data_IF_355289064389
#
_entry.id   IF_355289064389
#
_cell.length_a   1.000
_cell.length_b   1.000
_cell.length_c   1.000
_cell.angle_alpha   90.00
_cell.angle_beta   90.00
_cell.angle_gamma   90.00
#
_symmetry.space_group_name_H-M   'P 1'
#
loop_
_entity.id
_entity.type
_entity.pdbx_description
1 polymer ?
#
# COMPACT_ATOMS: atom_id res chain seq x y z
N UNK A 1 -17.91 16.15 7.62
CA UNK A 1 -16.53 17.03 7.85
C UNK A 1 -15.92 16.48 8.95
N UNK A 2 -14.83 16.05 9.87
CA UNK A 2 -14.66 15.31 11.17
C UNK A 2 -13.82 16.41 11.68
N UNK A 3 -14.41 17.38 12.54
CA UNK A 3 -13.47 18.25 13.19
C UNK A 3 -12.90 17.60 14.46
N UNK A 4 -12.17 18.68 14.96
CA UNK A 4 -11.54 18.40 16.52
C UNK A 4 -11.99 18.02 17.62
N UNK A 5 -13.68 18.59 17.80
CA UNK A 5 -14.19 18.09 18.71
C UNK A 5 -14.65 16.68 18.26
N UNK A 6 -15.02 16.17 17.26
CA UNK A 6 -14.88 14.78 16.75
C UNK A 6 -14.11 13.57 17.46
N UNK A 7 -12.41 13.92 17.06
CA UNK A 7 -11.80 13.02 17.00
C UNK A 7 -11.64 13.26 18.76
N UNK A 8 -11.80 14.50 19.65
CA UNK A 8 -11.48 14.19 21.23
C UNK A 8 -12.36 13.57 21.40
N UNK A 9 -13.95 13.79 21.30
CA UNK A 9 -15.15 12.90 21.57
C UNK A 9 -14.96 11.19 21.29
N UNK A 10 -14.44 11.14 20.40
CA UNK A 10 -14.40 9.60 19.95
C UNK A 10 -12.65 9.06 20.78
N UNK A 11 -11.74 10.00 20.85
CA UNK A 11 -10.72 9.12 21.46
C UNK A 11 -11.06 8.96 23.12
N UNK A 12 -11.97 9.69 23.54
CA UNK A 12 -12.50 9.59 24.64
C UNK A 12 -13.21 8.14 24.69
N UNK A 13 -14.17 8.04 23.76
CA UNK A 13 -14.91 6.78 23.68
C UNK A 13 -14.09 5.39 23.67
N UNK A 14 -13.27 5.19 22.65
CA UNK A 14 -12.23 4.75 22.47
C UNK A 14 -11.39 4.32 23.41
N UNK A 15 -11.23 5.14 24.33
CA UNK A 15 -10.21 4.61 25.59
C UNK A 15 -11.08 3.94 26.96
N UNK A 16 -12.32 4.58 26.91
CA UNK A 16 -13.33 3.78 27.73
C UNK A 16 -13.92 2.29 27.29
N UNK A 17 -13.72 2.18 25.88
CA UNK A 17 -14.20 1.13 25.53
C UNK A 17 -13.07 -0.04 25.48
N UNK A 18 -11.94 0.47 25.27
CA UNK A 18 -10.47 -0.71 25.51
C UNK A 18 -10.74 -0.73 26.79
N UNK A 19 -10.49 0.13 27.96
CA UNK A 19 -10.74 0.10 29.71
C UNK A 19 -11.58 -1.65 29.67
N UNK A 20 -12.93 -1.16 29.09
CA UNK A 20 -13.88 -2.46 29.29
C UNK A 20 -13.84 -3.78 28.80
N UNK A 21 -13.22 -3.21 27.13
CA UNK A 21 -13.31 -4.74 26.53
C UNK A 21 -11.81 -5.62 25.64
N UNK A 22 -10.98 -4.12 26.47
CA UNK A 22 -9.45 -4.85 26.15
C UNK A 22 -8.86 -4.70 24.55
N UNK A 23 -8.41 -5.14 24.24
CA UNK A 23 -7.27 -5.01 22.32
C UNK A 23 -7.47 -6.03 21.85
N UNK A 24 -8.14 -6.17 21.19
CA UNK A 24 -8.29 -7.29 20.21
C UNK A 24 -6.74 -8.04 19.75
N UNK A 25 -6.50 -8.93 19.99
CA UNK A 25 -5.57 -9.69 19.25
C UNK A 25 -5.75 -10.49 17.42
N UNK A 26 -5.45 -9.33 16.70
CA UNK A 26 -5.91 -9.90 15.58
C UNK A 26 -4.90 -11.45 14.82
N UNK A 27 -5.53 -12.21 13.44
CA UNK A 27 -5.21 -13.13 13.17
C UNK A 27 -3.74 -13.02 12.67
N UNK A 28 -2.28 -12.77 12.59
CA UNK A 28 -1.21 -12.36 11.80
C UNK A 28 -1.64 -12.35 10.71
N UNK A 29 -2.29 -13.54 9.93
CA UNK A 29 -2.60 -13.85 8.07
C UNK A 29 -3.37 -12.78 8.11
N UNK A 30 -4.59 -12.52 8.53
CA UNK A 30 -5.25 -11.15 7.86
C UNK A 30 -4.98 -9.98 8.03
N UNK A 31 -3.84 -9.67 9.03
CA UNK A 31 -3.19 -8.47 8.91
C UNK A 31 -1.78 -8.31 8.12
N UNK A 32 -1.05 -9.43 7.58
CA UNK A 32 -0.19 -9.31 6.68
C UNK A 32 -0.97 -9.30 5.19
N UNK A 33 -1.69 -9.98 4.86
CA UNK A 33 -2.58 -10.60 3.22
C UNK A 33 -2.17 -8.91 2.62
N UNK A 34 -3.02 -7.87 2.82
CA UNK A 34 -3.03 -7.19 2.24
C UNK A 34 -1.91 -6.37 1.91
N UNK A 35 -0.62 -5.97 2.64
CA UNK A 35 0.18 -5.72 2.34
C UNK A 35 1.31 -6.95 1.55
N UNK A 36 1.58 -7.96 1.51
CA UNK A 36 1.84 -8.98 0.85
C UNK A 36 1.16 -8.35 -0.39
N UNK A 37 0.05 -8.56 -0.96
CA UNK A 37 -0.57 -8.49 -2.22
C UNK A 37 0.67 -6.83 -2.53
N UNK A 38 0.37 -5.94 -2.27
CA UNK A 38 0.73 -4.79 -2.47
C UNK A 38 2.88 -4.57 -3.20
N UNK A 39 2.83 -5.53 -1.93
CA UNK A 39 4.30 -5.56 -1.92
C UNK A 39 4.96 -6.46 -3.59
N UNK A 40 4.12 -7.79 -3.44
CA UNK A 40 4.54 -8.39 -4.33
C UNK A 40 4.09 -7.67 -6.18
N UNK A 41 2.77 -7.02 -5.88
CA UNK A 41 2.18 -6.06 -6.99
C UNK A 41 3.40 -5.43 -7.44
N UNK A 42 3.85 -4.29 -6.68
CA UNK A 42 4.80 -3.22 -6.70
C UNK A 42 6.12 -3.77 -7.34
N UNK A 43 7.19 -5.11 -6.76
CA UNK A 43 8.33 -5.87 -6.65
C UNK A 43 8.45 -6.11 -8.30
N UNK A 44 6.78 -7.32 -8.48
CA UNK A 44 7.15 -8.09 -9.88
C UNK A 44 6.55 -7.56 -11.23
N UNK A 45 5.44 -6.35 -11.14
CA UNK A 45 5.24 -5.60 -12.00
C UNK A 45 6.12 -4.90 -12.64
N UNK A 46 6.96 -3.93 -12.61
CA UNK A 46 8.29 -3.56 -13.37
C UNK A 46 8.77 -4.55 -13.48
N UNK A 47 9.43 -5.90 -13.41
CA UNK A 47 9.78 -6.69 -13.83
C UNK A 47 8.94 -7.79 -15.14
N UNK A 48 7.83 -7.71 -14.52
CA UNK A 48 6.64 -8.38 -15.90
C UNK A 48 6.82 -7.58 -17.37
N UNK A 49 7.04 -6.40 -17.22
CA UNK A 49 6.78 -5.16 -18.06
C UNK A 49 8.16 -5.49 -18.93
N UNK A 50 9.61 -5.63 -18.16
CA UNK A 50 10.89 -5.66 -19.22
C UNK A 50 10.94 -6.54 -19.34
N UNK A 51 10.34 -7.96 -19.05
CA UNK A 51 10.21 -9.32 -19.73
C UNK A 51 9.13 -9.33 -20.78
N UNK A 52 7.95 -8.49 -20.88
CA UNK A 52 7.42 -7.92 -22.45
C UNK A 52 8.19 -7.34 -23.42
N UNK A 53 8.92 -6.56 -22.71
CA UNK A 53 9.56 -5.59 -23.50
C UNK A 53 11.14 -6.08 -24.14
N UNK A 54 11.32 -7.58 -23.39
CA UNK A 54 12.40 -8.21 -23.77
C UNK A 54 13.96 -7.30 -24.03
N UNK A 55 13.67 -6.27 -22.67
CA UNK A 55 15.01 -5.95 -22.30
C UNK A 55 15.63 -5.66 -21.05
N UNK A 56 16.06 -7.31 -20.50
CA UNK A 56 16.62 -7.39 -19.71
C UNK A 56 18.51 -7.29 -19.75
N UNK A 57 18.57 -6.10 -19.36
CA UNK A 57 19.84 -5.96 -18.83
C UNK A 57 19.64 -5.89 -17.38
N UNK A 58 20.72 -7.05 -16.89
CA UNK A 58 21.19 -7.54 -15.47
C UNK A 58 21.46 -6.22 -14.93
N UNK A 59 22.23 -4.99 -15.35
CA UNK A 59 22.72 -4.07 -14.25
C UNK A 59 21.35 -3.44 -14.28
N UNK A 60 20.83 -2.94 -15.60
CA UNK A 60 19.35 -1.79 -14.81
C UNK A 60 18.03 -3.00 -14.04
N UNK A 61 17.97 -4.23 -14.23
CA UNK A 61 17.36 -5.08 -13.54
C UNK A 61 17.47 -5.46 -12.07
N UNK A 62 18.90 -5.16 -12.06
CA UNK A 62 19.39 -5.01 -10.53
C UNK A 62 18.68 -3.83 -9.77
N UNK A 63 18.89 -2.50 -10.39
CA UNK A 63 18.31 -1.49 -9.59
C UNK A 63 16.95 -1.32 -9.64
N UNK A 64 16.62 -2.06 -10.74
CA UNK A 64 14.67 -1.88 -10.33
C UNK A 64 13.94 -2.70 -9.30
N UNK A 65 14.93 -4.03 -9.27
CA UNK A 65 14.83 -4.83 -8.20
C UNK A 65 14.81 -4.22 -6.76
N UNK A 66 15.33 -3.49 -6.30
CA UNK A 66 16.07 -2.96 -5.02
C UNK A 66 15.33 -1.66 -4.94
N UNK A 67 15.17 -0.83 -6.04
CA UNK A 67 14.22 0.35 -5.78
C UNK A 67 12.58 -0.67 -5.78
N UNK A 68 11.81 -1.32 -6.24
CA UNK A 68 11.04 -1.93 -6.19
C UNK A 68 10.39 -2.73 -4.82
N UNK A 69 11.61 -3.26 -4.33
CA UNK A 69 11.02 -3.75 -2.95
C UNK A 69 11.47 -2.97 -2.01
N UNK A 70 12.41 -2.14 -2.13
CA UNK A 70 12.79 -0.93 -0.80
C UNK A 70 10.90 -0.54 -0.67
N UNK A 71 10.73 0.52 -1.66
CA UNK A 71 9.12 0.99 -2.04
C UNK A 71 8.15 -0.07 -1.89
N UNK A 72 7.86 -1.68 -2.44
CA UNK A 72 7.03 -2.12 -1.88
C UNK A 72 7.25 -2.78 -0.10
N UNK A 73 8.09 -2.62 0.36
CA UNK A 73 8.69 -2.98 1.47
C UNK A 73 7.95 -1.92 2.65
N UNK A 74 8.53 -0.58 2.46
CA UNK A 74 7.73 0.31 3.08
C UNK A 74 6.07 0.44 2.98
N UNK A 75 5.58 0.18 1.77
CA UNK A 75 4.13 0.07 1.75
C UNK A 75 3.77 -1.39 2.42
N UNK A 76 4.47 -2.30 2.54
CA UNK A 76 4.17 -3.43 3.28
C UNK A 76 3.98 -2.83 4.86
N UNK A 77 5.43 -2.33 5.31
CA UNK A 77 5.60 -1.82 6.72
C UNK A 77 3.64 -0.81 7.40
N UNK A 78 3.53 -0.02 6.40
CA UNK A 78 2.52 1.02 6.44
C UNK A 78 1.42 0.19 6.62
N UNK A 79 1.20 -0.54 5.85
CA UNK A 79 -0.26 -1.20 5.50
C UNK A 79 -0.46 -2.49 6.53
N UNK A 80 0.52 -2.75 7.00
CA UNK A 80 0.50 -4.13 8.35
C UNK A 80 0.23 -3.09 9.41
N UNK A 81 1.26 -2.22 9.90
CA UNK A 81 0.57 -1.41 10.86
C UNK A 81 -0.55 -0.58 10.79
N UNK A 82 -1.50 -0.15 9.57
CA UNK A 82 -2.50 0.42 9.93
C UNK A 82 -3.74 -0.52 10.05
N UNK A 83 -3.29 -1.82 8.97
CA UNK A 83 -4.65 -3.35 9.43
C UNK A 83 -4.18 -3.88 10.86
N UNK A 84 -3.02 -3.68 11.76
CA UNK A 84 -2.83 -4.19 12.78
C UNK A 84 -3.77 -3.09 13.79
N UNK A 85 -3.30 -1.96 13.29
CA UNK A 85 -4.49 -1.33 14.44
C UNK A 85 -5.90 -1.06 14.36
N UNK A 86 -6.29 -1.23 13.41
CA UNK A 86 -7.61 -1.21 12.75
C UNK A 86 -8.32 -2.38 13.04
N UNK A 87 -7.43 -3.56 13.35
CA UNK A 87 -8.14 -4.83 13.86
C UNK A 87 -7.90 -4.90 15.12
N UNK A 88 -6.89 -4.15 15.97
CA UNK A 88 -6.76 -4.53 17.17
C UNK A 88 -7.87 -3.46 18.24
N UNK A 89 -8.71 -2.56 17.43
CA UNK A 89 -9.66 -1.98 17.57
C UNK A 89 -10.87 -3.15 17.78
N UNK A 90 -12.06 -3.18 18.86
CA UNK A 90 -13.32 -3.56 18.85
C UNK A 90 -14.24 -3.59 17.87
N UNK A 91 -14.38 -4.60 17.47
CA UNK A 91 -15.24 -4.45 15.73
C UNK A 91 -16.48 -3.47 15.95
N UNK A 92 -17.33 -3.33 17.00
CA UNK A 92 -18.53 -3.09 17.20
C UNK A 92 -18.08 -1.10 17.57
N UNK A 93 -17.28 -0.70 18.25
CA UNK A 93 -16.53 0.82 18.01
C UNK A 93 -16.21 1.01 16.63
N UNK A 94 -15.53 0.23 15.97
CA UNK A 94 -14.64 0.22 14.75
C UNK A 94 -15.81 0.65 14.22
N UNK A 95 -17.20 -0.05 13.77
CA UNK A 95 -18.38 0.27 12.73
C UNK A 95 -18.91 1.19 12.97
N UNK A 96 -19.25 1.73 14.21
CA UNK A 96 -19.84 2.86 14.98
C UNK A 96 -18.84 4.24 14.87
N UNK A 97 -17.86 4.17 14.50
CA UNK A 97 -16.81 5.47 14.56
C UNK A 97 -17.19 5.69 13.19
N UNK A 98 -16.69 7.03 13.27
CA UNK A 98 -16.87 8.01 12.15
C UNK A 98 -15.32 8.75 11.79
N UNK A 99 -14.65 8.44 12.64
CA UNK A 99 -13.00 9.12 12.56
C UNK A 99 -12.41 8.05 11.98
N UNK A 100 -12.49 6.52 12.84
CA UNK A 100 -11.45 5.26 12.27
C UNK A 100 -11.97 4.95 11.25
N UNK A 101 -13.97 5.30 10.25
CA UNK A 101 -13.96 5.05 9.03
C UNK A 101 -13.43 5.72 8.13
N UNK A 102 -13.08 6.89 8.56
CA UNK A 102 -12.56 7.88 7.60
C UNK A 102 -10.89 7.77 7.21
N UNK A 103 -10.62 7.37 8.64
CA UNK A 103 -9.10 7.06 8.61
C UNK A 103 -8.94 5.96 7.27
N UNK A 104 -9.44 4.89 7.62
CA UNK A 104 -9.70 3.84 7.03
C UNK A 104 -9.99 4.02 5.31
N UNK A 105 -11.00 4.99 4.58
CA UNK A 105 -11.12 4.79 3.66
C UNK A 105 -10.25 5.50 3.28
N UNK A 106 -9.68 6.82 4.29
CA UNK A 106 -8.36 7.67 2.91
C UNK A 106 -7.20 6.74 3.11
N UNK A 107 -6.44 5.80 3.78
CA UNK A 107 -5.28 5.52 3.88
C UNK A 107 -5.59 4.45 2.66
N UNK A 108 -6.98 3.68 2.23
CA UNK A 108 -7.29 2.79 1.33
C UNK A 108 -7.06 3.64 -0.19
N UNK A 109 -7.87 4.81 0.24
CA UNK A 109 -7.52 5.43 -1.39
C UNK A 109 -6.39 6.07 -1.78
N UNK A 110 -5.16 6.54 -0.42
CA UNK A 110 -4.15 6.66 -0.65
C UNK A 110 -3.39 5.36 -1.04
N UNK A 111 -3.35 4.66 -0.83
CA UNK A 111 -2.14 3.56 -1.15
C UNK A 111 -2.87 2.56 -2.35
N UNK A 112 -4.04 3.12 -2.60
CA UNK A 112 -5.00 2.79 -4.11
C UNK A 112 -4.40 3.35 -5.21
N UNK A 113 -4.14 4.97 -4.85
CA UNK A 113 -3.91 5.71 -5.37
C UNK A 113 -2.37 5.94 -6.31
N UNK A 114 -1.65 5.53 -5.38
CA UNK A 114 -0.10 5.52 -5.56
C UNK A 114 0.07 4.07 -6.01
N UNK A 115 -1.00 2.58 -5.85
CA UNK A 115 -0.36 1.37 -6.41
C UNK A 115 -0.83 1.86 -8.33
N UNK A 116 -2.22 2.65 -8.24
CA UNK A 116 -2.08 2.77 -10.07
C UNK A 116 -1.26 3.53 -10.35
N UNK A 117 -0.80 5.11 -9.98
CA UNK A 117 0.22 5.70 -10.61
C UNK A 117 1.46 5.04 -10.77
N UNK A 118 1.94 3.98 -10.01
CA UNK A 118 3.10 3.42 -9.96
C UNK A 118 2.88 2.60 -11.35
N UNK A 119 2.31 1.47 -11.43
CA UNK A 119 2.10 0.77 -12.64
C UNK A 119 1.05 1.64 -13.78
N UNK A 120 0.60 2.83 -13.67
CA UNK A 120 0.90 3.56 -14.99
C UNK A 120 2.25 4.17 -15.49
N UNK A 121 2.80 4.96 -14.60
CA UNK A 121 4.22 5.45 -14.73
C UNK A 121 5.38 4.16 -15.23
N UNK A 122 5.50 2.79 -14.36
CA UNK A 122 6.19 1.97 -14.67
C UNK A 122 6.18 0.86 -16.69
N UNK A 123 4.38 1.50 -16.58
CA UNK A 123 4.12 1.10 -18.07
C UNK A 123 4.50 1.58 -19.22
N UNK A 124 4.58 3.29 -18.45
CA UNK A 124 4.80 4.44 -19.55
C UNK A 124 6.15 4.16 -19.51
N UNK A 125 7.39 4.14 -18.37
CA UNK A 125 8.62 3.88 -18.99
C UNK A 125 9.06 3.28 -19.22
N UNK A 126 8.99 2.13 -19.15
CA UNK A 126 9.05 1.29 -19.79
C UNK A 126 8.95 0.36 -21.61
N UNK A 127 7.57 1.39 -21.91
CA UNK A 127 7.07 1.94 -23.14
C UNK A 127 8.02 2.57 -24.06
N UNK A 128 7.81 4.33 -22.93
CA UNK A 128 9.15 4.90 -23.86
C UNK A 128 10.76 4.13 -23.71
N UNK A 129 11.42 3.95 -22.73
CA UNK A 129 12.59 3.12 -23.50
C UNK A 129 12.46 2.12 -24.75
N UNK A 130 11.46 0.96 -24.43
CA UNK A 130 11.84 0.58 -26.02
C UNK A 130 11.32 1.11 -26.64
N UNK A 131 10.72 2.13 -26.74
CA UNK A 131 10.49 2.80 -28.39
C UNK A 131 11.64 3.52 -28.35
N UNK A 132 12.59 4.19 -27.87
CA UNK A 132 13.69 4.81 -27.74
C UNK A 132 14.66 3.91 -28.59
N UNK A 133 14.80 2.96 -27.93
CA UNK A 133 15.81 1.96 -28.34
C UNK A 133 15.46 1.44 -29.65
N UNK A 134 14.09 0.85 -30.10
CA UNK A 134 13.60 0.76 -30.96
C UNK A 134 14.84 1.67 -32.02
N UNK A 135 14.15 2.95 -32.26
CA UNK A 135 14.13 4.00 -32.69
C UNK A 135 16.21 4.29 -32.84
N UNK A 136 16.86 4.09 -31.90
CA UNK A 136 18.15 4.29 -31.87
C UNK A 136 18.67 3.01 -33.11
N UNK A 137 18.21 1.19 -32.50
CA UNK A 137 18.47 0.75 -33.52
C UNK A 137 18.14 0.69 -34.99
N UNK A 138 17.02 1.28 -35.21
CA UNK A 138 16.97 1.54 -36.60
C UNK A 138 17.32 2.26 -37.27
N UNK A 139 18.45 3.83 -36.52
CA UNK A 139 19.21 4.78 -36.90
C UNK A 139 20.55 4.52 -37.22
#
# INVERSE_FOLDING_TARGET
MITHYDIKTETQKLKDVLSVEGVNIPPLLQVIKPGVYVFLWVLLWPTFLRLLADKVDIRDAGFDICFSGVMGFILFVAITNGMMLYLAIPKKFRDESKVISFMYDKNKTYILSFVIVFSIVSFAHTFLFGFLSLVHYTN
#
